data_IF_675602590731
#
_entry.id   IF_675602590731
#
_cell.length_a   1.000
_cell.length_b   1.000
_cell.length_c   1.000
_cell.angle_alpha   90.00
_cell.angle_beta   90.00
_cell.angle_gamma   90.00
#
_symmetry.space_group_name_H-M   'P 1'
#
loop_
_entity.id
_entity.type
_entity.pdbx_description
1 polymer ?
#
# COMPACT_ATOMS: atom_id res chain seq x y z
N UNK A 1 19.73 5.35 -13.49
CA UNK A 1 19.57 6.91 -13.88
C UNK A 1 18.71 6.95 -15.01
N UNK A 2 17.48 7.31 -14.72
CA UNK A 2 16.39 7.33 -16.09
C UNK A 2 15.79 8.46 -15.68
N UNK A 3 15.87 9.65 -16.17
CA UNK A 3 15.09 11.01 -15.49
C UNK A 3 13.47 11.06 -15.91
N UNK A 4 12.89 10.41 -14.94
CA UNK A 4 11.67 10.35 -15.34
C UNK A 4 10.76 12.09 -15.67
N UNK A 5 9.57 11.27 -16.60
CA UNK A 5 9.01 12.50 -17.82
C UNK A 5 8.53 13.26 -16.51
N UNK A 6 8.13 14.54 -16.76
CA UNK A 6 7.50 15.82 -15.87
C UNK A 6 6.58 15.94 -16.66
N UNK A 7 4.86 15.76 -16.05
CA UNK A 7 4.06 16.17 -16.14
C UNK A 7 3.99 18.13 -16.82
N UNK A 8 3.05 17.96 -17.48
CA UNK A 8 3.17 19.45 -18.00
C UNK A 8 2.34 20.29 -17.43
N UNK A 9 2.86 20.84 -16.48
CA UNK A 9 2.48 22.37 -16.52
C UNK A 9 1.83 23.70 -17.67
N UNK A 10 0.79 23.98 -17.64
CA UNK A 10 0.30 24.56 -18.93
C UNK A 10 0.91 26.38 -18.42
N UNK A 11 2.08 26.12 -18.72
CA UNK A 11 2.48 27.43 -19.43
C UNK A 11 2.18 28.48 -20.56
N UNK A 12 1.16 29.46 -20.75
CA UNK A 12 0.94 29.73 -21.61
C UNK A 12 2.02 31.22 -21.86
N UNK A 13 2.75 30.63 -22.61
CA UNK A 13 4.09 31.30 -22.90
C UNK A 13 3.30 32.05 -24.50
N UNK A 14 3.58 33.44 -24.44
CA UNK A 14 3.17 33.71 -25.81
C UNK A 14 4.51 34.53 -26.45
N UNK A 15 4.49 33.67 -27.58
CA UNK A 15 5.55 33.39 -28.46
C UNK A 15 5.80 34.93 -29.34
N UNK A 16 6.97 35.77 -29.27
CA UNK A 16 7.06 36.33 -30.02
C UNK A 16 8.32 36.15 -31.23
N UNK A 17 7.72 35.90 -32.50
CA UNK A 17 8.71 35.62 -33.46
C UNK A 17 9.57 36.72 -33.70
N UNK A 18 11.11 36.48 -33.85
CA UNK A 18 12.01 37.23 -34.50
C UNK A 18 12.71 36.57 -35.34
N UNK A 19 12.86 37.49 -36.48
CA UNK A 19 13.32 36.65 -38.04
C UNK A 19 15.07 36.58 -38.08
N UNK A 20 15.68 35.49 -38.60
CA UNK A 20 17.12 35.63 -39.04
C UNK A 20 17.33 36.29 -40.15
N UNK A 21 18.68 36.62 -39.90
CA UNK A 21 19.28 37.45 -41.11
C UNK A 21 21.14 37.47 -40.69
N UNK A 22 21.55 36.94 -42.13
CA UNK A 22 22.79 36.63 -42.42
C UNK A 22 23.97 37.35 -41.93
N UNK A 23 25.09 36.30 -41.29
CA UNK A 23 26.46 36.92 -41.02
C UNK A 23 26.97 37.89 -42.44
N UNK A 24 27.80 38.69 -41.94
CA UNK A 24 29.22 39.28 -42.67
C UNK A 24 30.42 39.58 -41.77
N UNK A 25 31.30 39.85 -42.09
CA UNK A 25 32.60 39.42 -41.56
C UNK A 25 33.45 40.99 -41.59
N UNK A 26 34.68 41.20 -40.55
CA UNK A 26 35.00 42.18 -39.73
C UNK A 26 35.75 43.41 -40.28
N UNK A 27 35.84 44.32 -39.59
CA UNK A 27 36.57 45.64 -39.93
C UNK A 27 36.52 46.42 -38.94
N UNK A 28 38.11 46.55 -38.22
CA UNK A 28 38.24 47.48 -37.42
C UNK A 28 38.09 48.01 -36.09
N UNK A 29 38.50 47.82 -35.39
CA UNK A 29 38.47 48.57 -33.82
C UNK A 29 38.54 50.09 -34.26
N UNK A 30 37.25 50.49 -33.51
CA UNK A 30 37.34 51.94 -32.87
C UNK A 30 36.65 51.89 -31.60
N UNK A 31 37.53 52.55 -30.47
CA UNK A 31 37.26 52.45 -28.63
C UNK A 31 35.67 53.23 -28.90
N UNK A 32 34.88 51.98 -28.26
CA UNK A 32 33.10 52.50 -28.14
C UNK A 32 33.18 53.02 -26.78
N UNK A 33 33.21 53.71 -26.20
CA UNK A 33 32.96 54.78 -24.82
C UNK A 33 32.11 53.90 -24.67
N UNK A 34 31.78 52.80 -23.80
CA UNK A 34 30.66 52.21 -23.06
C UNK A 34 29.96 53.06 -22.37
N UNK A 35 29.07 53.56 -23.33
CA UNK A 35 27.93 54.28 -21.89
C UNK A 35 27.06 53.50 -21.37
N UNK A 36 27.07 53.71 -19.80
CA UNK A 36 26.37 52.44 -18.93
C UNK A 36 24.98 52.75 -19.41
N UNK A 37 24.62 51.67 -19.45
CA UNK A 37 22.90 51.11 -20.00
C UNK A 37 22.14 52.57 -18.83
N UNK A 38 21.13 53.04 -19.26
CA UNK A 38 20.21 53.90 -19.10
C UNK A 38 19.78 53.35 -18.54
N UNK A 39 19.16 54.12 -16.90
CA UNK A 39 18.37 53.10 -15.99
C UNK A 39 16.66 52.69 -17.24
N UNK A 40 16.64 51.34 -17.09
CA UNK A 40 15.57 50.85 -17.56
C UNK A 40 14.09 51.50 -16.69
N UNK A 41 13.36 52.47 -16.72
CA UNK A 41 11.97 52.85 -16.74
C UNK A 41 11.41 51.69 -16.17
N UNK A 42 11.06 50.91 -14.81
CA UNK A 42 10.19 50.10 -14.55
C UNK A 42 8.82 50.22 -15.52
N UNK A 43 8.68 49.39 -15.98
CA UNK A 43 7.21 49.02 -16.48
C UNK A 43 5.80 49.12 -15.85
N UNK A 44 5.04 50.29 -16.15
CA UNK A 44 4.09 50.26 -15.35
C UNK A 44 2.38 49.66 -16.11
N UNK A 45 2.29 48.61 -15.58
CA UNK A 45 0.95 47.66 -16.13
C UNK A 45 -0.30 48.22 -14.74
N UNK A 46 -1.18 47.84 -15.20
CA UNK A 46 -2.62 48.10 -14.47
C UNK A 46 -3.82 48.04 -15.72
N UNK A 47 -4.18 47.01 -14.92
CA UNK A 47 -5.56 45.98 -15.44
C UNK A 47 -6.46 46.47 -14.15
N UNK A 48 -7.68 47.19 -14.79
CA UNK A 48 -8.76 47.32 -14.15
C UNK A 48 -9.78 46.08 -13.68
N UNK A 49 -10.05 45.36 -14.58
CA UNK A 49 -10.89 44.41 -14.67
C UNK A 49 -10.75 43.73 -15.65
N UNK A 50 -10.91 41.87 -15.57
CA UNK A 50 -10.95 41.02 -16.08
C UNK A 50 -12.31 40.33 -16.30
N UNK A 51 -13.03 40.42 -16.95
CA UNK A 51 -14.19 39.77 -17.04
C UNK A 51 -14.13 38.62 -18.11
N UNK A 52 -14.55 37.64 -17.82
CA UNK A 52 -14.62 36.32 -18.82
C UNK A 52 -15.92 35.87 -19.14
N UNK A 53 -16.23 35.73 -20.35
CA UNK A 53 -18.00 35.39 -20.60
C UNK A 53 -18.22 34.26 -21.97
N UNK A 54 -18.42 33.56 -21.35
CA UNK A 54 -18.57 32.71 -22.72
C UNK A 54 -17.38 31.68 -22.71
N UNK A 55 -16.47 31.67 -22.29
CA UNK A 55 -14.94 31.62 -22.54
C UNK A 55 -14.72 29.81 -22.69
N UNK A 56 -13.92 29.78 -23.73
CA UNK A 56 -13.60 27.81 -23.93
C UNK A 56 -11.99 27.93 -24.31
N UNK A 57 -11.14 26.69 -23.60
CA UNK A 57 -10.54 26.77 -23.66
C UNK A 57 -10.36 24.98 -24.41
N UNK A 58 -9.46 24.71 -25.27
CA UNK A 58 -9.31 23.70 -25.10
C UNK A 58 -8.30 22.93 -25.58
N UNK A 59 -7.63 21.83 -24.69
CA UNK A 59 -6.37 21.36 -24.37
C UNK A 59 -5.60 20.20 -24.88
N UNK A 60 -5.09 19.91 -25.75
CA UNK A 60 -4.61 18.63 -26.44
C UNK A 60 -3.14 18.04 -25.84
N UNK A 61 -3.40 17.15 -25.89
CA UNK A 61 -1.82 16.58 -25.06
C UNK A 61 -1.47 15.39 -25.89
N UNK A 62 -0.10 15.61 -26.87
CA UNK A 62 0.12 14.58 -28.20
C UNK A 62 1.07 14.06 -27.54
N UNK A 63 1.77 13.91 -26.30
CA UNK A 63 2.95 12.77 -25.76
C UNK A 63 1.80 11.98 -25.60
N UNK A 64 0.67 11.87 -25.05
CA UNK A 64 -0.05 10.26 -24.87
C UNK A 64 -0.56 9.98 -26.13
N UNK A 65 -0.88 8.17 -26.09
CA UNK A 65 -1.38 7.45 -27.28
C UNK A 65 -2.70 6.49 -26.60
N UNK A 66 -2.99 7.24 -27.26
CA UNK A 66 -4.11 8.27 -28.26
C UNK A 66 -4.21 9.35 -27.06
N UNK A 67 -3.99 10.50 -28.08
CA UNK A 67 -4.22 11.72 -27.75
C UNK A 67 -5.22 12.14 -26.66
N UNK A 68 -4.57 12.78 -25.72
CA UNK A 68 -5.72 13.73 -24.52
C UNK A 68 -6.17 14.87 -25.23
N UNK A 69 -7.27 14.99 -25.19
CA UNK A 69 -7.85 16.47 -25.09
C UNK A 69 -9.35 16.50 -24.48
N UNK A 70 -8.70 17.79 -23.77
CA UNK A 70 -9.90 18.53 -22.73
C UNK A 70 -10.29 19.59 -22.70
N UNK A 71 -11.73 19.73 -22.93
CA UNK A 71 -12.33 20.84 -23.48
C UNK A 71 -13.12 21.99 -22.03
N UNK A 72 -12.59 22.98 -21.38
CA UNK A 72 -13.03 23.85 -20.49
C UNK A 72 -14.07 24.85 -21.45
N UNK A 73 -15.40 24.86 -21.13
CA UNK A 73 -16.24 25.37 -21.79
C UNK A 73 -17.27 26.41 -20.89
N UNK A 74 -17.74 27.16 -21.24
CA UNK A 74 -18.78 28.08 -20.49
C UNK A 74 -17.88 28.82 -19.28
N UNK A 75 -16.83 29.44 -19.74
CA UNK A 75 -15.88 29.57 -19.01
C UNK A 75 -16.45 31.08 -18.69
N UNK A 76 -16.83 31.82 -16.87
CA UNK A 76 -17.52 32.78 -16.93
C UNK A 76 -17.36 33.07 -15.41
N UNK A 77 -16.60 34.60 -15.66
CA UNK A 77 -16.46 35.15 -13.91
C UNK A 77 -15.26 36.27 -14.13
N UNK A 78 -15.02 36.43 -13.23
CA UNK A 78 -14.10 38.01 -12.83
C UNK A 78 -12.35 37.98 -12.08
N UNK A 79 -11.85 38.66 -12.97
CA UNK A 79 -10.46 38.53 -11.95
C UNK A 79 -10.60 40.20 -11.71
N UNK A 80 -10.46 40.90 -10.47
CA UNK A 80 -10.35 42.42 -10.11
C UNK A 80 -9.24 43.19 -10.65
N UNK A 81 -9.06 44.65 -10.37
CA UNK A 81 -8.15 45.39 -10.32
C UNK A 81 -6.64 44.70 -9.50
N UNK A 82 -5.31 44.71 -10.79
CA UNK A 82 -4.19 44.60 -10.38
C UNK A 82 -3.37 45.00 -11.09
N UNK A 83 -1.57 45.11 -10.80
CA UNK A 83 -0.92 46.11 -11.71
C UNK A 83 0.38 45.73 -10.76
N UNK A 84 1.42 46.59 -10.99
CA UNK A 84 2.95 46.33 -10.69
C UNK A 84 3.41 47.24 -9.40
N UNK A 85 2.60 48.06 -9.37
CA UNK A 85 2.68 49.03 -8.09
C UNK A 85 1.44 48.95 -7.41
N UNK A 86 0.40 48.03 -7.38
CA UNK A 86 -0.86 47.72 -6.66
C UNK A 86 -0.17 46.31 -5.53
N UNK A 87 -0.09 46.81 -4.44
CA UNK A 87 0.11 45.71 -3.20
C UNK A 87 -1.54 44.82 -2.92
N UNK A 88 -2.92 45.26 -3.47
CA UNK A 88 -3.11 44.81 -3.25
C UNK A 88 -3.95 43.54 -3.87
N UNK A 89 -3.82 42.56 -3.30
CA UNK A 89 -4.68 41.56 -3.96
C UNK A 89 -5.64 41.57 -5.11
N UNK A 90 -5.89 41.02 -6.10
CA UNK A 90 -6.86 41.11 -7.16
C UNK A 90 -7.94 39.56 -6.69
N UNK A 91 -9.43 40.00 -6.35
CA UNK A 91 -10.15 38.92 -6.27
C UNK A 91 -10.33 38.28 -7.16
N UNK A 92 -10.49 36.94 -7.32
CA UNK A 92 -10.82 35.88 -8.19
C UNK A 92 -11.91 35.16 -8.03
N UNK A 93 -12.74 35.48 -9.18
CA UNK A 93 -14.13 34.10 -9.16
C UNK A 93 -14.57 33.86 -10.51
N UNK A 94 -14.23 32.36 -11.12
CA UNK A 94 -13.95 31.98 -12.19
C UNK A 94 -15.06 31.14 -12.08
N UNK A 95 -16.05 30.42 -13.11
CA UNK A 95 -16.82 29.07 -12.83
C UNK A 95 -16.55 28.63 -14.24
N UNK A 96 -16.19 27.43 -14.56
CA UNK A 96 -16.26 26.67 -15.85
C UNK A 96 -17.23 25.36 -15.77
N UNK A 97 -17.01 24.43 -16.68
CA UNK A 97 -17.07 23.27 -16.71
C UNK A 97 -16.16 22.35 -17.33
N UNK A 98 -15.43 20.75 -17.35
CA UNK A 98 -14.73 20.38 -17.71
C UNK A 98 -15.89 19.04 -19.15
N UNK A 99 -15.58 19.49 -20.48
CA UNK A 99 -16.74 18.88 -20.67
C UNK A 99 -17.80 18.60 -21.10
N UNK A 100 -18.17 20.00 -20.40
CA UNK A 100 -19.48 20.55 -20.21
C UNK A 100 -20.12 19.48 -18.84
N UNK A 101 -19.58 18.56 -18.45
CA UNK A 101 -20.46 17.86 -17.18
C UNK A 101 -19.62 17.85 -15.79
N UNK A 102 -18.48 18.40 -15.50
CA UNK A 102 -17.65 18.48 -14.75
C UNK A 102 -17.61 19.68 -14.05
N UNK A 103 -18.80 20.48 -13.34
CA UNK A 103 -18.62 22.13 -12.91
C UNK A 103 -16.80 22.08 -12.19
N UNK A 104 -16.81 23.55 -12.33
CA UNK A 104 -14.98 23.92 -11.82
C UNK A 104 -15.66 25.11 -11.19
N UNK A 105 -14.89 25.55 -10.76
CA UNK A 105 -14.99 26.75 -9.64
C UNK A 105 -13.40 27.53 -8.88
N UNK A 106 -13.34 28.63 -9.29
CA UNK A 106 -11.49 29.13 -8.55
C UNK A 106 -12.13 30.51 -7.77
N UNK A 107 -12.03 30.59 -6.85
CA UNK A 107 -12.30 31.58 -5.81
C UNK A 107 -11.30 31.89 -4.87
N UNK A 108 -10.69 33.11 -4.94
CA UNK A 108 -9.94 33.55 -4.00
C UNK A 108 -9.34 34.80 -4.42
N UNK A 109 -7.65 34.95 -4.26
CA UNK A 109 -7.28 36.42 -4.63
C UNK A 109 -5.87 36.65 -5.32
N UNK A 110 -5.79 37.27 -6.45
CA UNK A 110 -4.11 37.21 -6.62
C UNK A 110 -3.41 38.59 -6.57
N UNK A 111 -2.22 38.39 -7.14
CA UNK A 111 -1.29 39.39 -7.28
C UNK A 111 -0.47 39.12 -8.16
N UNK A 112 -0.20 39.41 -9.52
CA UNK A 112 0.56 38.51 -10.53
C UNK A 112 1.96 39.24 -10.62
N UNK A 113 1.77 40.79 -10.46
CA UNK A 113 2.22 41.64 -11.14
C UNK A 113 3.61 42.22 -10.07
N UNK A 114 3.52 41.71 -9.14
CA UNK A 114 4.28 42.39 -8.35
C UNK A 114 5.60 41.65 -8.48
N UNK A 115 6.52 42.13 -7.21
CA UNK A 115 7.91 41.43 -7.56
C UNK A 115 8.08 40.22 -7.40
N UNK A 116 7.38 40.19 -5.82
CA UNK A 116 6.48 38.30 -5.85
C UNK A 116 5.81 38.08 -5.92
N UNK A 117 5.51 37.81 -6.59
CA UNK A 117 3.62 37.20 -6.97
C UNK A 117 2.96 36.22 -5.60
N UNK A 118 1.85 36.92 -5.74
CA UNK A 118 1.45 36.31 -4.64
C UNK A 118 -0.44 35.65 -4.83
N UNK A 119 -0.75 34.44 -4.49
CA UNK A 119 -1.94 34.18 -4.12
C UNK A 119 -2.48 33.56 -3.09
N UNK A 120 -3.44 33.48 -2.93
CA UNK A 120 -4.56 32.63 -2.11
C UNK A 120 -5.85 32.07 -2.69
N UNK A 121 -5.80 30.74 -3.77
CA UNK A 121 -6.54 30.20 -4.22
C UNK A 121 -7.10 28.98 -3.78
N UNK A 122 -8.53 28.97 -4.29
CA UNK A 122 -9.51 27.55 -3.80
C UNK A 122 -10.22 27.55 -5.10
N UNK A 123 -9.83 26.45 -5.49
CA UNK A 123 -10.74 25.78 -6.71
C UNK A 123 -11.14 24.39 -6.46
N UNK A 124 -12.29 23.81 -6.79
CA UNK A 124 -12.55 22.46 -6.66
C UNK A 124 -13.10 22.30 -8.01
N UNK A 125 -13.11 20.73 -8.68
CA UNK A 125 -13.46 20.26 -9.95
C UNK A 125 -14.37 19.07 -9.27
N UNK A 126 -15.71 18.88 -9.66
CA UNK A 126 -16.87 17.60 -9.01
C UNK A 126 -17.00 16.56 -10.05
N UNK A 127 -17.51 15.64 -10.07
CA UNK A 127 -18.04 14.90 -10.66
C UNK A 127 -17.43 14.47 -12.34
N UNK A 128 -15.89 14.53 -12.20
CA UNK A 128 -15.27 14.04 -13.44
C UNK A 128 -14.73 12.77 -13.67
N UNK A 129 -15.60 12.88 -14.87
CA UNK A 129 -15.12 11.10 -15.66
C UNK A 129 -13.70 10.65 -15.77
N UNK A 130 -12.74 10.08 -14.65
CA UNK A 130 -11.92 9.45 -14.90
C UNK A 130 -11.62 8.07 -15.79
N UNK A 131 -12.82 7.80 -16.96
CA UNK A 131 -12.03 7.27 -17.92
C UNK A 131 -11.62 8.08 -19.23
N UNK A 132 -11.29 9.20 -18.91
CA UNK A 132 -11.30 10.05 -19.69
C UNK A 132 -9.55 10.32 -19.77
N UNK A 133 -9.44 9.87 -18.70
CA UNK A 133 -7.38 9.84 -18.04
C UNK A 133 -7.24 8.51 -18.61
N UNK A 134 -7.93 7.74 -19.36
CA UNK A 134 -7.33 6.26 -19.35
C UNK A 134 -6.25 6.17 -20.26
N UNK A 135 -5.86 7.26 -21.10
CA UNK A 135 -4.68 7.12 -21.94
C UNK A 135 -3.03 7.45 -20.78
N UNK A 136 -3.46 7.94 -19.69
CA UNK A 136 -2.74 8.53 -18.55
C UNK A 136 -2.50 7.11 -17.82
N UNK A 137 -3.22 6.45 -17.36
CA UNK A 137 -3.07 5.47 -16.67
C UNK A 137 -3.27 4.47 -17.41
N UNK A 138 -3.35 3.99 -18.66
CA UNK A 138 -2.65 2.67 -19.28
C UNK A 138 -1.09 2.87 -19.52
N UNK A 139 -0.73 4.48 -19.63
CA UNK A 139 0.52 4.76 -20.18
C UNK A 139 1.89 4.53 -18.67
N UNK A 140 1.11 5.11 -17.58
CA UNK A 140 1.84 5.09 -16.45
C UNK A 140 1.66 3.86 -15.32
N UNK A 141 0.54 3.62 -15.19
CA UNK A 141 0.02 2.70 -14.50
C UNK A 141 0.39 1.17 -14.82
N UNK A 142 -0.13 0.97 -16.31
CA UNK A 142 -0.57 -0.08 -16.85
C UNK A 142 -1.62 -0.90 -16.93
N UNK A 143 -2.49 0.21 -16.18
CA UNK A 143 -4.32 -0.11 -16.49
C UNK A 143 -5.07 0.66 -17.09
N UNK A 144 -5.70 0.49 -18.12
CA UNK A 144 -7.08 1.61 -18.51
C UNK A 144 -8.14 1.94 -17.23
N UNK A 145 -8.84 2.94 -17.05
CA UNK A 145 -9.98 3.13 -16.19
C UNK A 145 -11.11 2.63 -16.79
N UNK A 146 -11.71 2.07 -16.16
CA UNK A 146 -13.02 1.54 -16.88
C UNK A 146 -14.26 2.34 -16.40
N UNK A 147 -14.09 2.47 -15.09
CA UNK A 147 -15.61 3.14 -14.32
C UNK A 147 -14.21 4.24 -12.95
N UNK A 148 -15.17 4.86 -12.89
CA UNK A 148 -14.72 6.29 -11.45
C UNK A 148 -14.80 7.65 -11.86
N UNK A 149 -15.02 7.97 -10.55
CA UNK A 149 -15.81 9.77 -10.76
C UNK A 149 -14.49 10.15 -9.99
N UNK A 150 -14.06 11.34 -10.20
CA UNK A 150 -13.04 12.32 -9.27
C UNK A 150 -13.68 13.79 -9.08
N UNK A 151 -13.51 13.75 -7.82
CA UNK A 151 -14.15 15.30 -7.11
C UNK A 151 -12.98 16.31 -6.25
N UNK A 152 -11.85 16.91 -6.72
CA UNK A 152 -11.31 17.51 -6.18
C UNK A 152 -11.37 18.71 -5.39
N UNK A 153 -10.76 19.01 -4.47
CA UNK A 153 -11.14 20.10 -3.54
C UNK A 153 -9.57 20.99 -3.39
N UNK A 154 -9.26 21.98 -3.79
CA UNK A 154 -7.62 22.81 -3.42
C UNK A 154 -7.53 23.91 -3.26
N UNK A 155 -6.62 23.66 -2.30
CA UNK A 155 -6.20 25.16 -1.90
C UNK A 155 -4.64 25.61 -2.02
N UNK A 156 -4.27 26.34 -2.53
CA UNK A 156 -3.05 27.02 -2.71
C UNK A 156 -3.09 28.23 -2.23
N UNK A 157 -1.77 28.48 -1.50
CA UNK A 157 -1.35 29.74 -1.00
C UNK A 157 0.26 29.95 -1.80
N UNK A 158 0.39 30.90 -2.03
CA UNK A 158 1.68 31.52 -2.55
C UNK A 158 2.18 32.69 -1.95
N UNK A 159 3.04 32.78 -1.11
CA UNK A 159 3.58 34.28 -0.14
C UNK A 159 5.16 33.86 -0.20
N UNK A 160 5.67 35.48 -0.57
CA UNK A 160 7.04 35.27 -0.39
C UNK A 160 8.20 34.30 -0.71
N UNK A 161 7.53 33.99 -2.11
CA UNK A 161 8.19 32.62 -2.77
C UNK A 161 7.91 31.39 -2.24
N UNK A 162 7.22 31.25 -1.06
CA UNK A 162 7.02 29.60 -0.97
C UNK A 162 5.47 29.44 -1.51
N UNK A 163 5.39 27.95 -2.03
CA UNK A 163 4.09 27.95 -2.51
C UNK A 163 3.57 26.75 -1.15
N UNK A 164 2.53 26.71 -0.33
CA UNK A 164 1.89 25.62 0.48
C UNK A 164 0.74 25.49 -0.25
N UNK A 165 0.75 24.01 -0.45
CA UNK A 165 -1.02 23.61 -1.17
C UNK A 165 -1.39 22.50 -0.67
N UNK A 166 -2.91 22.50 -0.19
CA UNK A 166 -3.46 21.26 -0.11
C UNK A 166 -4.27 20.50 -1.01
N UNK A 167 -4.30 19.52 -1.62
CA UNK A 167 -5.10 19.02 -2.46
C UNK A 167 -5.96 17.88 -1.90
N UNK A 168 -7.22 17.82 -1.52
CA UNK A 168 -8.15 17.12 -1.35
C UNK A 168 -8.71 16.16 -2.49
N UNK A 169 -8.40 14.88 -2.57
CA UNK A 169 -9.28 14.08 -3.22
C UNK A 169 -9.90 12.92 -3.33
N UNK A 170 -11.34 12.86 -3.66
CA UNK A 170 -11.93 12.08 -3.59
C UNK A 170 -12.40 11.28 -4.93
N UNK A 171 -11.93 9.64 -4.84
CA UNK A 171 -12.40 8.95 -5.76
C UNK A 171 -13.59 8.06 -5.60
N UNK A 172 -14.36 8.10 -6.76
CA UNK A 172 -15.54 7.07 -6.29
C UNK A 172 -15.61 6.39 -7.14
N UNK A 173 -15.76 4.62 -6.65
CA UNK A 173 -15.73 3.93 -7.71
C UNK A 173 -14.47 3.34 -8.36
N UNK A 174 -13.21 3.45 -8.70
CA UNK A 174 -12.54 3.91 -9.25
C UNK A 174 -12.30 1.94 -10.10
N UNK A 175 -12.24 1.59 -11.28
CA UNK A 175 -11.79 0.38 -11.51
C UNK A 175 -10.97 0.64 -12.88
N UNK A 176 -9.86 -0.61 -12.39
CA UNK A 176 -9.64 -1.14 -13.66
C UNK A 176 -9.72 -1.81 -14.56
N UNK A 177 -9.54 -2.17 -15.58
CA UNK A 177 -9.32 -2.84 -16.77
C UNK A 177 -8.04 -3.45 -17.06
N UNK A 178 -8.11 -4.76 -18.02
CA UNK A 178 -7.04 -5.39 -18.08
C UNK A 178 -5.97 -4.87 -18.24
N UNK A 179 -4.86 -5.60 -17.46
CA UNK A 179 -2.86 -4.97 -17.65
C UNK A 179 -3.01 -4.71 -19.44
N UNK A 180 -2.35 -4.13 -19.54
CA UNK A 180 -1.38 -3.57 -20.75
C UNK A 180 -0.09 -3.50 -20.22
N UNK A 181 0.55 -3.85 -21.50
CA UNK A 181 1.70 -4.00 -20.98
C UNK A 181 2.59 -2.82 -21.83
N UNK A 182 3.58 -2.04 -21.09
CA UNK A 182 4.24 -0.59 -21.94
C UNK A 182 5.24 -0.97 -20.64
N UNK A 183 6.56 -0.05 -21.62
CA UNK A 183 7.84 -0.11 -20.91
C UNK A 183 7.66 0.96 -19.81
N UNK A 184 7.03 2.04 -20.26
CA UNK A 184 6.87 3.38 -18.93
C UNK A 184 5.87 3.21 -18.27
N UNK A 185 5.21 2.13 -17.71
CA UNK A 185 4.27 1.99 -17.17
C UNK A 185 5.34 1.24 -15.49
N UNK A 186 4.50 2.13 -14.14
CA UNK A 186 4.88 1.59 -13.22
C UNK A 186 5.27 0.36 -12.89
N UNK A 187 7.02 -0.28 -11.87
CA UNK A 187 6.87 -1.67 -11.78
C UNK A 187 5.95 -1.83 -10.50
N UNK A 188 5.02 -0.69 -9.85
CA UNK A 188 3.78 -1.21 -8.61
C UNK A 188 3.36 -2.11 -8.98
N UNK A 189 2.51 -2.82 -7.63
CA UNK A 189 1.24 -3.48 -8.13
C UNK A 189 0.42 -2.13 -7.73
N UNK A 190 0.18 -1.94 -8.26
CA UNK A 190 -1.11 -0.34 -8.76
C UNK A 190 -2.21 -1.15 -8.19
N UNK A 191 -2.97 -2.30 -8.67
CA UNK A 191 -4.62 -2.29 -8.41
C UNK A 191 -4.10 -2.92 -7.04
N UNK A 192 -3.03 -3.42 -6.17
CA UNK A 192 -3.15 -3.74 -4.46
C UNK A 192 -2.95 -2.49 -4.23
N UNK A 193 -1.92 -1.30 -4.57
CA UNK A 193 -2.43 -0.02 -3.70
C UNK A 193 -3.11 0.42 -4.06
N UNK A 194 -4.62 0.64 -4.96
CA UNK A 194 -5.34 0.98 -5.05
C UNK A 194 -6.81 0.53 -4.68
N UNK A 195 -6.59 -0.94 -3.76
CA UNK A 195 -7.46 -1.90 -2.79
C UNK A 195 -7.26 -1.33 -1.71
N UNK A 196 -5.92 -0.54 -1.42
CA UNK A 196 -5.51 -0.73 0.41
C UNK A 196 -5.74 0.99 0.39
N UNK A 197 -5.94 1.91 -0.20
CA UNK A 197 -6.34 3.24 -0.42
C UNK A 197 -8.02 3.00 -0.32
N UNK A 198 -8.99 2.04 -0.82
CA UNK A 198 -10.53 2.34 -1.12
C UNK A 198 -11.07 1.99 0.42
N UNK A 199 -11.74 2.44 0.72
CA UNK A 199 -12.61 1.97 1.72
C UNK A 199 -13.50 1.08 1.63
N UNK A 200 -14.82 0.52 2.52
CA UNK A 200 -15.62 -0.74 1.72
C UNK A 200 -16.78 -0.05 0.89
N UNK A 201 -16.83 1.12 0.94
CA UNK A 201 -17.72 1.79 -0.25
C UNK A 201 -16.95 1.98 -1.24
N UNK A 202 -16.16 1.79 -1.56
CA UNK A 202 -15.14 1.35 -3.04
C UNK A 202 -14.90 3.22 -3.39
N UNK A 203 -14.73 4.04 -2.16
CA UNK A 203 -14.33 5.24 -2.24
C UNK A 203 -12.68 5.46 -2.17
N UNK A 204 -11.90 6.34 -2.36
CA UNK A 204 -10.57 6.59 -1.97
C UNK A 204 -10.59 8.31 -1.75
N UNK A 205 -10.10 8.49 -0.67
CA UNK A 205 -10.37 9.98 -0.02
C UNK A 205 -8.97 9.76 0.70
N UNK A 206 -8.42 10.97 0.22
CA UNK A 206 -7.05 11.17 0.46
C UNK A 206 -6.39 12.85 0.12
N UNK A 207 -5.56 13.56 1.17
CA UNK A 207 -5.53 14.45 1.28
C UNK A 207 -3.58 14.73 0.91
N UNK A 208 -3.44 15.37 -0.06
CA UNK A 208 -1.76 15.49 -0.67
C UNK A 208 -1.52 16.75 -0.50
N UNK A 209 -0.89 17.26 0.64
CA UNK A 209 -0.18 18.54 0.88
C UNK A 209 1.05 18.62 0.25
N UNK A 210 1.55 19.75 -0.58
CA UNK A 210 2.37 20.03 -1.36
C UNK A 210 3.33 21.20 -1.23
N UNK A 211 4.25 21.29 -1.34
CA UNK A 211 5.32 22.47 -0.57
C UNK A 211 6.43 22.77 -0.72
N UNK A 212 6.85 23.94 -2.04
CA UNK A 212 8.21 24.10 -2.20
C UNK A 212 8.47 25.97 -2.60
N UNK A 213 9.38 26.27 -3.35
CA UNK A 213 9.94 27.45 -3.70
C UNK A 213 10.45 27.67 -4.82
N UNK A 214 9.22 28.64 -5.31
CA UNK A 214 9.11 28.82 -7.28
C UNK A 214 10.77 29.95 -7.40
N UNK A 215 11.51 30.06 -6.62
CA UNK A 215 13.25 30.29 -7.01
C UNK A 215 13.96 29.01 -7.24
N UNK A 216 13.43 27.47 -6.86
CA UNK A 216 13.98 26.53 -7.13
C UNK A 216 13.39 26.14 -8.29
N UNK A 217 14.54 25.99 -9.54
CA UNK A 217 15.08 25.74 -10.71
C UNK A 217 14.37 24.72 -11.31
N UNK A 218 14.51 23.98 -10.15
CA UNK A 218 13.81 22.31 -10.46
C UNK A 218 12.11 22.76 -9.85
N UNK A 219 11.92 23.69 -9.37
CA UNK A 219 10.18 23.44 -9.58
C UNK A 219 9.32 23.25 -10.35
N UNK A 220 8.70 22.08 -10.05
CA UNK A 220 7.66 22.17 -10.40
C UNK A 220 6.08 21.18 -9.74
N UNK A 221 4.92 21.96 -9.48
CA UNK A 221 3.73 21.82 -9.25
C UNK A 221 3.39 20.26 -9.94
N UNK A 222 3.36 19.93 -10.78
CA UNK A 222 2.76 19.03 -11.29
C UNK A 222 3.47 17.61 -11.14
N UNK A 223 4.94 17.79 -11.10
CA UNK A 223 6.26 17.02 -10.52
C UNK A 223 6.00 17.00 -8.58
N UNK A 224 5.78 17.57 -8.26
CA UNK A 224 5.58 17.59 -6.53
C UNK A 224 4.68 17.22 -6.39
N UNK A 225 3.52 17.24 -7.31
CA UNK A 225 1.99 16.46 -7.00
C UNK A 225 2.60 14.70 -7.10
N UNK A 226 3.16 14.61 -8.45
CA UNK A 226 3.46 13.16 -8.87
C UNK A 226 4.01 12.42 -7.86
N UNK A 227 5.18 12.66 -7.60
CA UNK A 227 6.17 12.30 -6.73
C UNK A 227 5.20 12.22 -5.15
N UNK A 228 4.15 13.60 -4.97
CA UNK A 228 3.64 12.21 -3.61
C UNK A 228 2.53 11.47 -3.80
N UNK A 229 2.01 11.90 -5.27
CA UNK A 229 1.08 10.39 -5.34
C UNK A 229 2.01 8.93 -5.68
N UNK A 230 3.14 8.75 -5.74
CA UNK A 230 4.03 7.54 -5.93
C UNK A 230 4.64 7.68 -4.62
N UNK A 231 4.80 8.71 -4.04
CA UNK A 231 4.97 8.10 -2.79
C UNK A 231 3.79 7.26 -1.48
N UNK A 232 2.97 7.77 -1.91
CA UNK A 232 1.45 7.33 -1.31
C UNK A 232 1.38 5.83 -1.80
N UNK A 233 1.53 5.21 -3.46
CA UNK A 233 1.54 4.48 -3.83
C UNK A 233 2.30 3.64 -3.36
N UNK A 234 3.72 3.79 -3.12
CA UNK A 234 5.03 2.98 -2.69
C UNK A 234 4.63 2.62 -1.16
N UNK A 235 4.24 3.74 -0.30
CA UNK A 235 3.74 3.68 1.25
C UNK A 235 2.59 2.41 1.26
N UNK A 236 1.96 2.29 0.26
CA UNK A 236 0.60 1.59 0.32
C UNK A 236 1.20 -0.22 0.25
N UNK A 237 2.23 -0.08 -0.51
CA UNK A 237 2.58 -1.10 -1.00
C UNK A 237 3.81 -1.70 -0.02
N UNK A 238 4.43 -1.15 0.35
CA UNK A 238 5.57 -1.21 1.04
C UNK A 238 5.81 -1.74 2.37
N UNK A 239 4.81 -1.10 3.31
CA UNK A 239 4.37 -1.33 4.56
C UNK A 239 2.57 -2.01 4.92
N UNK A 240 1.89 -2.68 3.99
CA UNK A 240 0.43 -2.47 4.42
C UNK A 240 -0.01 -2.76 5.61
N UNK A 241 0.69 -3.40 6.25
CA UNK A 241 0.22 -3.95 7.42
C UNK A 241 0.32 -2.91 8.50
N UNK A 242 1.44 -1.88 8.14
CA UNK A 242 1.05 -0.65 9.18
C UNK A 242 0.64 0.01 8.80
N UNK A 243 0.35 0.40 7.74
CA UNK A 243 -0.76 1.63 7.01
C UNK A 243 -2.17 1.19 8.04
N UNK A 244 -2.30 -0.16 7.89
CA UNK A 244 -3.70 -1.02 8.04
C UNK A 244 -3.78 -0.64 9.40
N UNK A 245 -2.87 -0.92 10.21
CA UNK A 245 -2.96 -1.08 12.04
C UNK A 245 -2.59 0.39 12.47
N UNK A 246 -2.38 1.91 11.60
CA UNK A 246 -1.95 2.77 12.10
C UNK A 246 -3.80 3.45 11.81
N UNK A 247 -4.15 2.89 10.67
CA UNK A 247 -5.74 3.18 10.44
C UNK A 247 -6.80 2.49 11.44
N UNK A 248 -6.54 1.55 12.29
CA UNK A 248 -7.26 1.23 13.64
C UNK A 248 -7.24 1.24 14.55
N UNK A 249 -6.27 2.30 15.26
CA UNK A 249 -5.32 2.89 16.07
C UNK A 249 -4.65 1.81 16.97
N UNK A 250 -4.07 0.57 16.74
CA UNK A 250 -3.91 -0.65 16.92
C UNK A 250 -2.04 0.07 16.80
N UNK A 251 -1.67 0.18 18.02
CA UNK A 251 -0.49 1.03 18.39
C UNK A 251 0.43 0.05 18.45
N UNK A 252 1.31 -0.67 17.14
CA UNK A 252 2.43 -1.63 17.53
C UNK A 252 2.98 -2.28 17.12
N UNK A 253 1.23 -3.49 17.08
CA UNK A 253 1.26 -4.70 16.86
C UNK A 253 1.56 -4.99 15.26
N UNK A 254 2.62 -6.10 15.19
CA UNK A 254 2.72 -5.99 13.77
C UNK A 254 1.96 -7.33 13.59
N UNK A 255 1.22 -6.78 12.39
CA UNK A 255 0.00 -7.71 12.10
C UNK A 255 -0.02 -8.28 10.55
N UNK A 256 1.38 -8.47 10.18
CA UNK A 256 1.90 -9.24 8.85
C UNK A 256 1.70 -10.83 9.47
N UNK A 257 2.31 -11.38 10.00
CA UNK A 257 2.26 -12.68 10.44
C UNK A 257 1.37 -13.22 12.22
N UNK A 258 1.03 -14.46 12.38
CA UNK A 258 0.48 -14.82 13.37
C UNK A 258 1.51 -16.08 14.06
N UNK A 259 2.06 -16.22 15.16
CA UNK A 259 2.87 -16.93 16.01
C UNK A 259 2.23 -18.48 16.33
N UNK A 260 2.74 -19.56 16.57
CA UNK A 260 2.91 -20.54 16.84
C UNK A 260 3.08 -21.48 17.69
N UNK A 261 3.19 -22.04 18.96
CA UNK A 261 4.05 -22.42 19.53
C UNK A 261 4.57 -24.11 18.69
N UNK A 262 5.96 -24.54 19.38
CA UNK A 262 6.87 -25.45 18.22
C UNK A 262 6.13 -26.30 17.91
N UNK A 263 6.31 -26.75 17.18
CA UNK A 263 5.31 -28.34 16.73
C UNK A 263 3.76 -28.19 16.56
N UNK A 264 3.61 -27.00 16.81
CA UNK A 264 2.04 -27.05 17.03
C UNK A 264 1.28 -26.54 16.11
N UNK A 265 0.12 -26.48 15.80
CA UNK A 265 -0.83 -25.91 14.93
C UNK A 265 -2.06 -25.24 15.34
N UNK A 266 -2.12 -25.01 16.54
CA UNK A 266 -3.25 -24.52 17.48
C UNK A 266 -3.04 -22.83 17.31
N UNK A 267 -4.46 -22.26 17.25
CA UNK A 267 -4.08 -20.88 17.83
C UNK A 267 -4.16 -20.65 19.31
N UNK A 268 -3.19 -19.80 19.56
CA UNK A 268 -3.43 -18.90 21.07
C UNK A 268 -4.34 -18.22 21.08
N UNK A 269 -5.02 -17.54 22.23
CA UNK A 269 -5.73 -17.02 22.59
C UNK A 269 -4.86 -15.49 22.46
N UNK A 270 -3.28 -15.32 22.17
CA UNK A 270 -2.92 -14.22 21.46
C UNK A 270 -2.81 -13.93 20.11
N UNK A 271 -3.10 -15.16 19.02
CA UNK A 271 -2.76 -15.30 17.60
C UNK A 271 -4.79 -15.42 17.46
N UNK A 272 -5.09 -15.43 18.31
CA UNK A 272 -6.98 -15.31 17.91
C UNK A 272 -7.34 -14.02 17.98
N UNK A 273 -6.63 -12.71 18.92
CA UNK A 273 -6.78 -11.58 19.20
C UNK A 273 -6.42 -10.72 17.54
N UNK A 274 -5.26 -11.23 17.32
CA UNK A 274 -4.64 -11.08 16.14
C UNK A 274 -5.26 -10.93 14.91
N UNK A 275 -5.93 -12.52 14.86
CA UNK A 275 -6.32 -12.30 13.60
C UNK A 275 -8.01 -11.81 13.70
N UNK A 276 -8.50 -11.19 14.80
CA UNK A 276 -9.80 -10.59 14.74
C UNK A 276 -9.68 -9.38 14.16
N UNK A 277 -8.39 -8.49 14.71
CA UNK A 277 -7.90 -7.26 14.50
C UNK A 277 -7.81 -7.51 12.63
N UNK A 278 -7.35 -8.53 12.20
CA UNK A 278 -7.07 -8.85 10.65
C UNK A 278 -8.44 -8.92 9.89
N UNK A 279 -9.02 -9.65 10.69
CA UNK A 279 -10.72 -9.69 9.99
C UNK A 279 -11.58 -8.16 10.27
N UNK A 280 -11.02 -7.59 10.96
CA UNK A 280 -11.72 -6.50 10.68
C UNK A 280 -11.32 -5.04 10.00
N UNK A 281 -9.84 -5.93 9.54
CA UNK A 281 -9.12 -4.73 8.64
C UNK A 281 -9.52 -5.31 7.52
N UNK A 282 -10.10 -6.64 6.84
CA UNK A 282 -10.67 -7.17 5.79
C UNK A 282 -12.32 -6.84 5.71
N UNK A 283 -12.84 -6.52 6.82
CA UNK A 283 -13.89 -6.39 6.22
C UNK A 283 -14.03 -4.77 6.26
N UNK A 284 -13.60 -3.98 6.56
CA UNK A 284 -13.44 -2.51 6.29
C UNK A 284 -12.41 -2.47 4.47
N UNK A 285 -12.00 -3.58 3.95
CA UNK A 285 -10.81 -3.07 2.61
C UNK A 285 -11.91 -4.53 2.02
N UNK A 286 -12.99 -4.50 1.70
CA UNK A 286 -13.62 -5.86 0.55
C UNK A 286 -13.00 -6.31 -0.64
N UNK A 287 -12.37 -5.66 -1.03
CA UNK A 287 -11.63 -5.99 -2.30
C UNK A 287 -10.04 -6.92 -2.37
N UNK A 288 -8.94 -6.27 -0.26
CA UNK A 288 -7.94 -7.14 -0.41
C UNK A 288 -8.14 -8.67 -0.65
N UNK A 289 -7.47 -9.53 -0.63
CA UNK A 289 -7.31 -10.89 -0.45
C UNK A 289 -5.73 -11.19 0.18
N UNK A 290 -5.75 -12.41 0.74
CA UNK A 290 -4.86 -12.53 1.66
C UNK A 290 -4.09 -13.61 1.19
N UNK A 291 -2.99 -14.05 1.37
CA UNK A 291 -2.26 -15.12 1.06
C UNK A 291 -1.61 -15.81 2.87
N UNK A 292 -2.22 -16.45 2.58
CA UNK A 292 -1.45 -17.46 4.15
C UNK A 292 -0.13 -18.48 3.71
N UNK A 293 1.28 -17.99 4.01
CA UNK A 293 2.18 -18.70 3.65
C UNK A 293 2.52 -19.69 5.15
N UNK A 294 2.12 -20.46 5.95
CA UNK A 294 2.34 -21.26 6.54
C UNK A 294 4.05 -21.77 6.62
N UNK A 295 4.36 -21.45 7.70
CA UNK A 295 6.30 -21.26 7.88
C UNK A 295 6.74 -22.36 9.19
N UNK A 296 7.37 -22.95 9.36
CA UNK A 296 8.29 -24.01 10.26
C UNK A 296 9.98 -23.18 9.94
N UNK A 297 10.10 -23.89 11.37
CA UNK A 297 12.08 -23.50 11.95
C UNK A 297 12.10 -24.68 11.90
N UNK A 298 12.73 -25.52 11.34
CA UNK A 298 13.35 -27.21 12.02
C UNK A 298 13.67 -27.49 13.20
N UNK A 299 14.78 -26.37 13.66
CA UNK A 299 16.10 -26.22 14.75
C UNK A 299 14.81 -26.23 15.98
N UNK A 300 13.57 -25.32 16.09
CA UNK A 300 12.40 -25.42 16.88
C UNK A 300 11.03 -26.72 16.50
N UNK A 301 10.31 -26.48 15.52
CA UNK A 301 9.44 -27.61 15.58
C UNK A 301 9.71 -28.54 15.45
N UNK A 302 11.18 -29.46 15.04
CA UNK A 302 10.92 -30.68 15.23
C UNK A 302 11.07 -31.32 16.50
N UNK A 303 11.79 -30.40 17.42
CA UNK A 303 11.66 -30.95 18.65
C UNK A 303 10.45 -30.88 19.57
N UNK A 304 10.02 -29.65 18.92
CA UNK A 304 7.77 -29.57 19.04
C UNK A 304 6.97 -30.81 18.31
N UNK A 305 7.16 -31.29 17.37
CA UNK A 305 7.05 -32.32 16.71
C UNK A 305 7.31 -33.84 17.34
N UNK A 306 8.26 -34.44 18.34
CA UNK A 306 8.84 -34.93 18.55
C UNK A 306 7.69 -35.20 20.02
N UNK A 307 8.26 -34.35 20.42
CA UNK A 307 7.27 -34.10 22.07
C UNK A 307 5.90 -34.14 21.51
N UNK A 308 5.24 -33.67 20.62
CA UNK A 308 3.46 -33.94 20.19
C UNK A 308 3.16 -35.66 19.58
N UNK A 309 4.34 -35.59 19.59
CA UNK A 309 4.51 -37.40 19.12
C UNK A 309 3.97 -38.34 20.33
N UNK A 310 4.94 -38.31 21.38
CA UNK A 310 5.05 -38.84 22.40
C UNK A 310 3.63 -38.30 23.42
N UNK A 311 3.26 -37.35 22.81
CA UNK A 311 1.87 -37.04 24.04
C UNK A 311 0.81 -37.45 23.14
N UNK A 312 0.79 -37.80 21.88
CA UNK A 312 -0.40 -38.57 20.78
C UNK A 312 -0.37 -39.90 21.50
N UNK A 313 0.99 -40.41 21.87
CA UNK A 313 1.03 -41.82 21.72
C UNK A 313 0.03 -42.30 23.72
N UNK A 314 0.79 -41.03 24.27
CA UNK A 314 0.27 -41.11 25.81
C UNK A 314 -1.57 -40.56 25.82
N UNK A 315 -2.01 -39.94 24.81
CA UNK A 315 -3.31 -39.65 24.70
C UNK A 315 -4.15 -41.22 23.81
N UNK A 316 -3.07 -42.05 22.91
CA UNK A 316 -3.60 -43.43 22.61
C UNK A 316 -3.76 -44.26 23.17
N UNK A 317 -3.07 -44.38 24.71
CA UNK A 317 -2.86 -45.45 25.36
C UNK A 317 -4.34 -44.90 26.47
N UNK A 318 -4.68 -43.81 26.87
CA UNK A 318 -5.44 -43.84 27.47
C UNK A 318 -7.41 -43.98 26.97
N UNK A 319 -7.01 -43.72 25.76
CA UNK A 319 -8.14 -43.86 24.77
C UNK A 319 -8.81 -45.41 24.99
N UNK A 320 -7.80 -45.91 24.35
CA UNK A 320 -7.52 -47.64 24.49
C UNK A 320 -8.23 -48.14 25.59
N UNK A 321 -7.73 -47.97 26.49
CA UNK A 321 -7.64 -48.36 28.09
C UNK A 321 -9.28 -48.02 28.59
N UNK A 322 -10.07 -46.79 28.37
CA UNK A 322 -11.30 -45.91 28.42
C UNK A 322 -12.51 -46.47 27.46
N UNK A 323 -12.21 -46.87 25.94
CA UNK A 323 -13.01 -47.87 25.45
C UNK A 323 -12.98 -49.03 25.32
N UNK A 324 -11.86 -49.93 26.19
CA UNK A 324 -11.74 -51.05 26.65
C UNK A 324 -12.42 -51.30 27.96
N UNK A 325 -12.82 -50.29 28.91
CA UNK A 325 -13.75 -50.53 29.77
C UNK A 325 -15.91 -50.29 29.32
N UNK A 326 -15.40 -50.16 28.05
CA UNK A 326 -16.62 -50.01 27.44
C UNK A 326 -17.25 -48.30 27.76
N UNK A 327 -16.33 -47.69 27.75
CA UNK A 327 -16.77 -46.28 28.37
C UNK A 327 -16.82 -45.69 26.48
N UNK A 328 -18.26 -44.63 26.16
CA UNK A 328 -17.77 -43.52 25.11
C UNK A 328 -16.72 -42.16 25.36
N UNK A 329 -15.96 -41.88 25.13
CA UNK A 329 -14.86 -41.15 24.77
C UNK A 329 -14.67 -39.96 23.50
N UNK A 330 -14.64 -38.74 23.67
CA UNK A 330 -14.40 -38.19 22.03
C UNK A 330 -12.97 -38.05 22.47
N UNK A 331 -11.93 -38.31 20.95
CA UNK A 331 -10.87 -38.51 21.17
C UNK A 331 -10.16 -37.27 21.15
N UNK A 332 -10.95 -36.14 21.18
CA UNK A 332 -10.56 -34.41 20.45
C UNK A 332 -10.56 -34.19 21.95
N UNK A 333 -11.45 -34.08 22.73
CA UNK A 333 -11.46 -33.84 24.11
C UNK A 333 -10.76 -34.44 25.50
N UNK A 334 -10.44 -35.75 24.78
CA UNK A 334 -9.61 -36.67 25.98
C UNK A 334 -7.99 -35.98 26.34
N UNK A 335 -7.83 -35.58 27.70
CA UNK A 335 -6.78 -35.23 28.43
C UNK A 335 -5.84 -36.26 29.07
N UNK A 336 -4.64 -36.21 29.31
CA UNK A 336 -4.21 -36.91 30.48
C UNK A 336 -3.97 -36.21 31.57
N UNK A 337 -4.34 -36.42 32.88
CA UNK A 337 -4.24 -35.74 33.86
C UNK A 337 -2.92 -35.89 34.77
N UNK A 338 -1.71 -35.20 35.45
CA UNK A 338 -0.51 -35.38 35.53
C UNK A 338 -0.46 -36.74 36.33
N UNK A 339 -1.06 -36.73 37.44
CA UNK A 339 -1.47 -38.43 37.92
C UNK A 339 -1.64 -39.21 37.56
N UNK A 340 -1.66 -39.59 36.14
CA UNK A 340 -1.96 -40.70 35.62
C UNK A 340 -0.92 -41.21 34.02
N UNK A 341 -0.43 -39.34 33.94
CA UNK A 341 0.92 -39.58 32.67
C UNK A 341 1.40 -40.39 32.72
N UNK A 342 2.35 -40.68 34.04
CA UNK A 342 3.48 -41.92 33.77
C UNK A 342 2.81 -42.92 33.92
N UNK A 343 1.89 -43.66 33.56
CA UNK A 343 0.97 -45.14 33.59
C UNK A 343 0.81 -45.29 32.14
N UNK A 344 0.58 -44.20 31.85
CA UNK A 344 0.01 -44.46 30.12
C UNK A 344 1.10 -43.87 29.23
N UNK A 345 2.26 -43.13 29.72
CA UNK A 345 3.57 -43.21 29.00
C UNK A 345 4.04 -44.38 29.36
N UNK A 346 4.13 -45.16 30.00
CA UNK A 346 5.10 -46.58 30.08
C UNK A 346 4.14 -47.51 29.35
N UNK A 347 2.81 -47.90 29.79
CA UNK A 347 1.85 -48.32 28.40
C UNK A 347 2.61 -48.16 26.90
N UNK A 348 2.49 -46.83 26.41
CA UNK A 348 2.85 -46.40 25.40
C UNK A 348 4.37 -46.55 25.00
N UNK A 349 5.61 -46.70 25.79
CA UNK A 349 6.65 -46.93 26.01
C UNK A 349 7.13 -48.65 25.44
N UNK A 350 5.76 -49.52 26.54
CA UNK A 350 6.01 -50.91 26.00
C UNK A 350 5.76 -51.42 24.50
N UNK A 351 4.50 -50.57 24.44
CA UNK A 351 3.72 -50.68 22.82
C UNK A 351 4.67 -50.37 21.70
N UNK A 352 5.51 -49.57 22.22
CA UNK A 352 6.37 -48.62 20.87
C UNK A 352 7.05 -49.76 20.07
N UNK A 353 6.93 -49.79 18.63
CA UNK A 353 7.85 -50.95 18.10
C UNK A 353 9.16 -50.41 18.09
N UNK A 354 10.01 -50.27 18.51
CA UNK A 354 11.90 -50.55 18.95
C UNK A 354 12.18 -51.62 19.85
N UNK A 355 14.11 -50.83 19.27
CA UNK A 355 14.42 -52.16 20.49
C UNK A 355 14.85 -51.69 21.35
N UNK A 356 14.14 -52.02 22.14
CA UNK A 356 14.67 -51.68 23.91
C UNK A 356 15.68 -52.05 24.87
N UNK A 357 16.41 -50.93 25.77
CA UNK A 357 17.48 -51.56 26.37
C UNK A 357 17.39 -52.58 27.18
N UNK A 358 18.64 -53.36 27.36
CA UNK A 358 18.42 -54.79 28.67
C UNK A 358 19.48 -54.41 29.57
N UNK A 359 19.45 -54.77 30.58
CA UNK A 359 20.53 -54.91 30.99
C UNK A 359 21.33 -56.35 31.17
N UNK A 360 22.45 -56.21 31.47
CA UNK A 360 23.29 -57.22 31.53
C UNK A 360 22.86 -58.98 31.42
N UNK A 361 21.75 -59.23 32.14
CA UNK A 361 21.06 -60.83 32.11
C UNK A 361 19.92 -60.98 31.14
N UNK A 362 19.94 -59.45 29.87
CA UNK A 362 18.78 -59.50 29.07
C UNK A 362 17.30 -59.05 29.47
N UNK A 363 17.28 -58.78 30.58
CA UNK A 363 16.26 -57.96 30.89
C UNK A 363 15.72 -56.93 30.51
N UNK A 364 14.86 -56.08 30.59
CA UNK A 364 14.68 -55.35 29.73
C UNK A 364 14.58 -53.98 31.14
N UNK A 365 15.30 -52.93 30.78
CA UNK A 365 15.77 -51.73 31.56
C UNK A 365 14.55 -51.08 32.25
N UNK A 366 14.26 -50.94 33.40
CA UNK A 366 13.46 -49.91 34.19
C UNK A 366 14.12 -48.56 33.41
N UNK A 367 12.97 -47.92 32.86
CA UNK A 367 13.66 -46.49 32.70
C UNK A 367 12.72 -45.43 33.55
N UNK A 368 13.55 -44.38 33.62
CA UNK A 368 13.04 -42.94 34.29
C UNK A 368 12.13 -42.60 33.09
N UNK A 369 10.62 -42.25 34.15
CA UNK A 369 9.70 -41.31 32.74
C UNK A 369 10.42 -40.20 31.72
N UNK A 370 11.40 -39.63 32.00
CA UNK A 370 12.41 -38.75 31.13
C UNK A 370 12.53 -39.42 30.03
N UNK A 371 13.15 -40.82 30.77
CA UNK A 371 14.05 -41.53 29.54
C UNK A 371 13.12 -41.94 28.46
N UNK A 372 12.10 -42.56 28.83
CA UNK A 372 11.22 -43.44 28.08
C UNK A 372 10.24 -42.67 27.40
N UNK A 373 10.32 -41.08 27.87
CA UNK A 373 10.41 -39.99 27.24
C UNK A 373 11.11 -39.92 25.47
N UNK A 374 12.08 -39.59 26.17
CA UNK A 374 13.08 -39.24 25.14
C UNK A 374 13.43 -40.34 24.05
N UNK A 375 13.16 -41.80 24.59
CA UNK A 375 13.32 -42.86 23.74
C UNK A 375 12.08 -43.05 22.68
N UNK A 376 10.87 -42.62 23.48
CA UNK A 376 9.84 -42.44 22.28
C UNK A 376 10.15 -41.08 21.49
N UNK A 377 10.93 -40.11 21.65
CA UNK A 377 11.06 -38.83 20.94
C UNK A 377 12.00 -39.10 19.68
N UNK A 378 13.02 -39.90 20.33
CA UNK A 378 14.26 -40.38 19.12
C UNK A 378 13.38 -41.28 18.04
N UNK A 379 12.44 -41.88 17.89
CA UNK A 379 12.38 -42.97 17.63
C UNK A 379 11.00 -42.13 16.75
N UNK A 380 10.47 -40.99 16.68
CA UNK A 380 9.05 -40.24 16.02
C UNK A 380 9.35 -39.90 15.02
N UNK A 381 8.47 -40.20 13.91
CA UNK A 381 9.00 -40.14 12.00
C UNK A 381 8.74 -38.91 12.03
N UNK A 382 9.44 -37.87 12.34
CA UNK A 382 9.92 -36.34 12.24
C UNK A 382 10.93 -36.25 11.11
N UNK A 383 10.25 -36.18 9.75
CA UNK A 383 10.94 -35.43 8.69
C UNK A 383 10.29 -34.56 7.75
N UNK A 384 11.25 -34.21 6.70
CA UNK A 384 10.49 -33.06 5.34
C UNK A 384 9.13 -32.72 5.58
N UNK A 385 8.11 -34.21 5.33
CA UNK A 385 6.70 -34.47 4.59
C UNK A 385 5.99 -34.08 6.25
N UNK A 386 6.88 -34.29 7.38
CA UNK A 386 6.13 -34.10 8.89
C UNK A 386 5.99 -32.53 8.70
N UNK A 387 7.42 -31.81 8.45
CA UNK A 387 7.32 -30.35 8.81
C UNK A 387 6.47 -29.48 7.51
N UNK A 388 6.19 -29.47 6.48
CA UNK A 388 5.46 -29.73 5.84
C UNK A 388 3.76 -29.73 5.92
N UNK A 389 3.55 -30.80 6.56
CA UNK A 389 2.01 -31.15 6.70
C UNK A 389 1.79 -29.60 7.92
N UNK A 390 2.72 -29.58 9.17
CA UNK A 390 2.94 -28.53 9.72
C UNK A 390 2.83 -27.18 9.60
N UNK A 391 3.69 -27.04 8.66
CA UNK A 391 3.19 -25.39 8.05
C UNK A 391 1.84 -25.54 7.37
N UNK A 392 1.10 -26.65 6.32
CA UNK A 392 0.03 -26.21 5.88
C UNK A 392 -1.12 -26.56 6.86
N UNK A 393 -0.71 -27.33 8.04
CA UNK A 393 -1.96 -27.15 8.98
C UNK A 393 -2.00 -25.55 9.84
N UNK A 394 -0.77 -24.91 10.07
CA UNK A 394 -1.01 -23.79 10.89
C UNK A 394 -1.79 -22.62 9.62
N UNK A 395 -1.40 -22.77 8.60
CA UNK A 395 -1.96 -21.63 7.41
C UNK A 395 -3.95 -22.56 7.14
N UNK A 396 -4.11 -23.30 7.14
CA UNK A 396 -5.56 -23.79 7.46
C UNK A 396 -6.25 -23.45 8.61
N UNK A 397 -5.87 -23.84 9.66
CA UNK A 397 -5.93 -23.57 11.17
C UNK A 397 -6.31 -21.69 11.25
N UNK A 398 -5.38 -20.65 10.42
CA UNK A 398 -5.36 -19.57 10.48
C UNK A 398 -6.47 -19.15 9.20
N UNK A 399 -7.18 -20.26 8.12
CA UNK A 399 -8.22 -19.84 7.29
C UNK A 399 -8.94 -20.50 7.62
N UNK A 400 -9.54 -21.22 8.19
CA UNK A 400 -10.62 -21.90 9.07
C UNK A 400 -11.34 -20.55 10.11
N UNK A 401 -9.93 -20.33 11.07
CA UNK A 401 -10.60 -18.80 11.83
C UNK A 401 -11.14 -17.76 11.32
N UNK A 402 -10.66 -17.50 10.12
CA UNK A 402 -10.61 -16.66 9.38
C UNK A 402 -12.11 -16.12 8.55
N UNK A 403 -12.15 -17.32 8.09
CA UNK A 403 -13.40 -18.14 7.16
C UNK A 403 -14.80 -17.45 7.53
N UNK A 404 -14.45 -18.32 9.02
CA UNK A 404 -15.86 -17.81 9.88
C UNK A 404 -16.01 -16.16 10.13
N UNK A 405 -15.34 -15.69 9.52
CA UNK A 405 -15.34 -14.30 10.21
C UNK A 405 -16.05 -13.09 8.82
N UNK A 406 -14.76 -13.53 7.58
CA UNK A 406 -14.67 -12.75 6.42
C UNK A 406 -14.95 -13.63 5.28
N UNK A 407 -15.55 -14.67 5.31
CA UNK A 407 -15.69 -15.71 4.26
C UNK A 407 -14.08 -16.10 3.20
N UNK A 408 -14.49 -17.04 2.71
CA UNK A 408 -12.86 -18.25 2.21
C UNK A 408 -12.60 -18.02 0.97
N UNK A 409 -13.87 -16.97 0.35
CA UNK A 409 -12.86 -16.51 -1.14
C UNK A 409 -12.17 -15.93 -1.28
N UNK A 410 -11.90 -15.19 -0.26
CA UNK A 410 -10.54 -13.96 -0.16
C UNK A 410 -9.29 -14.44 0.34
N UNK A 411 -8.95 -15.63 1.10
CA UNK A 411 -8.39 -16.09 1.91
C UNK A 411 -7.70 -17.22 0.61
N UNK A 412 -6.12 -17.15 0.70
CA UNK A 412 -5.79 -18.37 -0.15
C UNK A 412 -4.37 -18.83 0.43
N UNK A 413 -4.30 -20.03 1.06
CA UNK A 413 -3.32 -20.77 1.18
C UNK A 413 -2.02 -21.27 -0.07
N UNK A 414 -0.80 -20.66 0.26
CA UNK A 414 0.47 -20.39 -0.92
C UNK A 414 1.31 -21.54 -0.42
N UNK A 415 2.18 -22.20 -1.50
CA UNK A 415 3.03 -22.95 -0.98
C UNK A 415 4.14 -22.36 0.56
N UNK A 416 3.92 -23.54 1.89
CA UNK A 416 4.60 -23.48 2.55
C UNK A 416 6.21 -23.19 2.52
N UNK A 417 6.56 -22.50 3.69
CA UNK A 417 8.21 -22.56 4.00
C UNK A 417 8.64 -23.14 4.50
N UNK A 418 9.91 -24.13 4.58
CA UNK A 418 10.40 -24.92 5.15
C UNK A 418 11.54 -24.75 6.02
N UNK A 419 11.55 -23.20 6.01
CA UNK A 419 13.02 -22.60 6.60
C UNK A 419 12.37 -20.78 7.50
N UNK A 420 13.57 -20.55 8.59
CA UNK A 420 13.21 -19.52 9.02
C UNK A 420 13.83 -18.30 8.00
N UNK A 421 14.38 -18.58 6.68
CA UNK A 421 14.90 -17.44 5.73
C UNK A 421 13.93 -16.66 5.11
N UNK A 422 15.07 -15.14 5.54
CA UNK A 422 14.28 -14.29 5.00
C UNK A 422 13.01 -13.82 6.06
N UNK A 423 12.86 -13.80 7.17
CA UNK A 423 12.49 -13.50 8.48
C UNK A 423 13.60 -12.41 8.81
N UNK A 424 12.92 -11.13 8.70
CA UNK A 424 13.74 -9.61 9.29
C UNK A 424 13.67 -9.52 10.72
N UNK A 425 12.16 -9.63 10.82
CA UNK A 425 11.54 -8.87 11.82
C UNK A 425 11.80 -9.76 12.99
N UNK A 426 11.50 -9.59 14.47
CA UNK A 426 11.82 -9.56 15.39
C UNK A 426 10.97 -10.66 15.93
N UNK A 427 10.14 -11.22 15.84
CA UNK A 427 8.89 -12.62 15.75
C UNK A 427 9.11 -13.77 15.87
N UNK A 428 8.65 -14.37 16.09
CA UNK A 428 9.05 -16.29 16.23
C UNK A 428 9.13 -16.64 15.07
N UNK A 429 9.78 -17.37 14.88
CA UNK A 429 10.08 -18.18 12.95
C UNK A 429 9.01 -19.13 12.40
N UNK A 430 8.19 -19.88 14.29
CA UNK A 430 7.24 -20.51 14.10
C UNK A 430 6.24 -19.71 13.80
N UNK A 431 5.17 -19.54 12.65
CA UNK A 431 4.47 -19.11 12.22
C UNK A 431 3.44 -19.07 10.96
N UNK A 432 2.09 -18.16 10.48
CA UNK A 432 1.87 -18.00 9.19
C UNK A 432 2.34 -16.76 8.88
N UNK A 433 2.96 -16.44 7.69
CA UNK A 433 3.14 -15.32 7.02
C UNK A 433 1.71 -14.66 6.56
N UNK A 434 1.37 -13.39 6.62
CA UNK A 434 0.89 -12.81 5.83
C UNK A 434 1.07 -11.81 4.55
N UNK A 435 0.06 -12.35 3.27
CA UNK A 435 0.37 -11.71 2.10
C UNK A 435 -0.56 -10.87 1.42
N UNK A 436 -1.07 -9.60 1.03
CA UNK A 436 -1.62 -8.95 0.64
C UNK A 436 -1.54 -8.99 -0.83
N UNK A 437 -3.19 -9.04 -1.59
CA UNK A 437 -3.22 -8.94 -3.28
C UNK A 437 -4.41 -8.41 -3.61
#
# INVERSE_FOLDING_TARGET
AGAAPAAPAAVVSATTAAAAAPASTPASASAIVTAAPAPSRPVRIRVGELVLRDGRVSYTDNFIRPNYTADLVAIEGTVGAFGTESQAAAPVDIGASLEGNGPISIQGSVNPLIAKPALDLTASAHGIELTNLTPYSAKYAGYPITKGKLNVDLHYQLADDRLSANNHIFIDQLTFGDHVDNETATKLPVRLAISLLKNSRGEIDVNIPVSGSLSNPEFSVGGLIWHAVLNLLKKAVTAPFSLLASAFGGGGEELGYVEFAPGRATLSDAAQRKLDTVAGLLAEKPSLRLDLTGRVDPARDEPGLRAAYVERLVRQQKLEDRVGRGESVDPRTLTVAPDEASTYLTRAYKAADFKKPRNLIGLQKTLSDAEMRQALADHAPVNEASLRGLAQARAQAVREYLDAKVGASRMFVVAPKLDASGIEDKGATTRVDFGLR
#
